data_IF_822483837567
#
_entry.id   IF_822483837567
#
_cell.length_a   1.000
_cell.length_b   1.000
_cell.length_c   1.000
_cell.angle_alpha   90.00
_cell.angle_beta   90.00
_cell.angle_gamma   90.00
#
_symmetry.space_group_name_H-M   'P 1'
#
loop_
_entity.id
_entity.type
_entity.pdbx_description
1 polymer ?
#
# COMPACT_ATOMS: atom_id res chain seq x y z
N UNK A 1 -2.02 -3.06 6.42
CA UNK A 1 -1.61 -3.21 7.96
C UNK A 1 -1.98 -2.31 8.75
N UNK A 2 -2.66 -1.95 9.57
CA UNK A 2 -2.87 -0.28 10.63
C UNK A 2 -1.23 -0.10 10.93
N UNK A 3 -0.78 1.60 10.78
CA UNK A 3 0.43 2.02 11.55
C UNK A 3 0.13 1.37 12.96
N UNK A 4 -0.34 1.38 13.81
CA UNK A 4 -0.13 0.80 15.05
C UNK A 4 0.76 -0.11 15.21
N UNK A 5 -0.13 -1.40 14.49
CA UNK A 5 0.62 -2.97 14.31
C UNK A 5 1.97 -3.03 13.61
N UNK A 6 1.89 -2.14 13.15
CA UNK A 6 3.61 -1.94 12.48
C UNK A 6 4.65 -1.63 13.47
N UNK A 7 4.75 -0.33 14.37
CA UNK A 7 5.09 0.24 15.49
C UNK A 7 5.01 -0.86 16.37
N UNK A 8 4.06 -1.60 17.07
CA UNK A 8 4.52 -2.49 18.02
C UNK A 8 5.06 -3.84 17.31
N UNK A 9 5.11 -3.80 16.00
CA UNK A 9 6.03 -5.74 15.80
C UNK A 9 6.64 -5.14 15.14
N UNK A 10 7.40 -3.52 15.13
CA UNK A 10 8.88 -3.21 14.64
C UNK A 10 9.79 -3.14 16.28
N UNK A 11 9.08 -3.10 17.38
CA UNK A 11 9.30 -2.91 18.87
C UNK A 11 9.73 -1.51 18.82
N UNK A 12 9.42 -0.52 18.34
CA UNK A 12 10.02 0.99 18.11
C UNK A 12 10.01 1.22 19.16
N UNK A 13 11.40 2.38 19.94
CA UNK A 13 12.28 2.58 21.05
C UNK A 13 11.62 4.00 21.12
N UNK A 14 11.71 4.43 22.51
CA UNK A 14 11.69 5.78 22.75
C UNK A 14 12.86 6.62 21.72
N UNK A 15 14.20 6.18 21.61
CA UNK A 15 14.59 7.04 20.67
C UNK A 15 14.28 7.13 19.57
N UNK A 16 13.75 5.86 18.87
CA UNK A 16 13.24 5.84 17.43
C UNK A 16 11.53 6.56 17.17
N UNK A 17 10.88 7.19 18.49
CA UNK A 17 9.80 7.72 17.92
C UNK A 17 9.71 8.55 17.20
N UNK A 18 10.53 10.09 16.81
CA UNK A 18 10.86 11.09 16.16
C UNK A 18 10.38 10.47 14.85
N UNK A 19 11.63 9.29 14.65
CA UNK A 19 11.53 8.91 13.20
C UNK A 19 10.46 8.27 12.72
N UNK A 20 9.99 7.49 13.76
CA UNK A 20 8.38 6.28 13.88
C UNK A 20 7.31 7.59 13.06
N UNK A 21 7.26 8.55 13.84
CA UNK A 21 5.96 9.37 13.49
C UNK A 21 6.36 9.88 12.25
N UNK A 22 7.51 10.33 12.12
CA UNK A 22 7.27 10.60 10.57
C UNK A 22 6.93 9.44 9.77
N UNK A 23 7.35 8.81 9.52
CA UNK A 23 7.34 7.12 9.20
C UNK A 23 5.43 7.25 8.86
N UNK A 24 4.86 6.96 10.19
CA UNK A 24 3.30 6.76 10.67
C UNK A 24 3.16 7.78 9.84
N UNK A 25 3.48 9.29 9.84
CA UNK A 25 2.85 10.48 8.98
C UNK A 25 2.77 10.16 7.42
N UNK A 26 3.64 9.87 6.82
CA UNK A 26 4.03 9.40 5.40
C UNK A 26 2.95 8.60 5.05
N UNK A 27 2.79 7.10 5.87
CA UNK A 27 2.02 6.19 5.65
C UNK A 27 0.39 6.36 5.57
N UNK A 28 0.17 7.61 6.41
CA UNK A 28 -1.50 8.16 6.57
C UNK A 28 -1.58 8.86 5.65
N UNK A 29 -0.85 9.61 5.30
CA UNK A 29 -0.76 11.01 4.25
C UNK A 29 -0.90 10.33 2.48
N UNK A 30 -0.13 8.80 2.40
CA UNK A 30 -0.65 8.69 1.36
C UNK A 30 -1.88 7.81 1.33
N UNK A 31 -2.20 6.96 2.38
CA UNK A 31 -2.92 6.10 2.23
C UNK A 31 -4.41 7.13 2.16
N UNK A 32 -4.90 8.00 2.59
CA UNK A 32 -5.52 9.68 2.42
C UNK A 32 -5.34 9.65 0.87
N UNK A 33 -5.02 9.83 0.04
CA UNK A 33 -4.56 10.17 -1.27
C UNK A 33 -5.12 8.76 -1.82
N UNK A 34 -4.22 7.51 -1.60
CA UNK A 34 -5.23 6.80 -2.52
C UNK A 34 -6.59 6.71 -2.21
N UNK A 35 -7.27 7.02 -0.79
CA UNK A 35 -8.68 6.39 -0.81
C UNK A 35 -9.55 7.40 -1.80
N UNK A 36 -9.06 8.60 -1.32
CA UNK A 36 -9.59 9.57 -2.07
C UNK A 36 -9.39 9.41 -3.92
N UNK A 37 -8.50 8.73 -4.22
CA UNK A 37 -8.63 8.74 -5.98
C UNK A 37 -9.40 7.21 -6.17
N UNK A 38 -8.85 6.61 -5.57
CA UNK A 38 -10.02 5.53 -5.31
C UNK A 38 -11.97 5.43 -5.16
N UNK A 39 -11.89 6.26 -3.92
CA UNK A 39 -13.11 6.72 -3.53
C UNK A 39 -13.94 7.92 -5.28
N UNK A 40 -13.12 8.17 -5.81
CA UNK A 40 -13.30 9.42 -7.05
C UNK A 40 -13.97 8.72 -7.93
N UNK A 41 -12.91 7.95 -8.43
CA UNK A 41 -13.36 6.45 -9.23
C UNK A 41 -14.33 5.60 -9.40
N UNK A 42 -14.71 4.84 -7.94
CA UNK A 42 -15.84 4.46 -8.00
C UNK A 42 -16.86 5.45 -8.10
N UNK A 43 -17.17 6.64 -7.53
CA UNK A 43 -18.42 7.58 -7.31
C UNK A 43 -18.81 7.81 -8.95
N UNK A 44 -17.38 7.65 -9.74
CA UNK A 44 -18.04 8.09 -11.35
C UNK A 44 -17.90 6.28 -12.34
N UNK A 45 -17.57 5.65 -11.71
CA UNK A 45 -17.15 4.70 -12.24
C UNK A 45 -18.83 3.71 -13.84
N UNK A 46 -19.89 4.35 -13.11
CA UNK A 46 -21.11 3.88 -14.14
C UNK A 46 -20.95 5.26 -15.05
N UNK A 47 -20.28 6.44 -15.32
CA UNK A 47 -20.61 7.35 -16.22
C UNK A 47 -19.23 7.64 -17.03
N UNK A 48 -18.49 6.91 -16.66
CA UNK A 48 -16.59 7.10 -17.06
C UNK A 48 -16.37 6.56 -18.81
N UNK A 49 -16.20 7.37 -19.21
CA UNK A 49 -15.58 6.54 -20.28
C UNK A 49 -14.33 5.71 -20.90
N UNK A 50 -13.82 5.14 -21.42
CA UNK A 50 -13.24 4.21 -21.77
C UNK A 50 -11.52 4.57 -21.25
N UNK A 51 -11.71 6.42 -22.23
CA UNK A 51 -10.68 7.33 -21.76
C UNK A 51 -10.22 7.91 -20.04
N UNK A 52 -11.86 8.04 -19.38
CA UNK A 52 -11.57 8.55 -18.03
C UNK A 52 -11.19 7.50 -17.39
N UNK A 53 -11.74 5.90 -17.45
CA UNK A 53 -11.23 4.86 -16.60
C UNK A 53 -9.69 4.50 -17.04
N UNK A 54 -8.99 4.96 -18.22
CA UNK A 54 -7.61 4.70 -18.39
C UNK A 54 -6.72 5.70 -17.59
N UNK A 55 -7.16 7.06 -17.56
CA UNK A 55 -6.94 8.16 -16.49
C UNK A 55 -7.07 7.88 -15.25
N UNK A 56 -8.11 7.58 -15.07
CA UNK A 56 -7.70 7.35 -12.76
C UNK A 56 -7.25 6.10 -12.64
N UNK A 57 -6.81 5.50 -13.50
CA UNK A 57 -6.08 4.53 -13.03
C UNK A 57 -4.26 4.84 -13.14
N UNK A 58 -4.59 5.65 -14.51
CA UNK A 58 -3.24 6.49 -14.45
C UNK A 58 -2.60 7.14 -13.20
N UNK A 59 -3.76 7.83 -12.51
CA UNK A 59 -3.35 8.86 -11.14
C UNK A 59 -3.29 8.20 -10.27
N UNK A 60 -4.37 6.86 -10.43
CA UNK A 60 -3.82 5.73 -8.69
C UNK A 60 -2.40 5.51 -8.96
N UNK A 61 -1.78 5.07 -10.15
CA UNK A 61 -0.75 4.39 -10.54
C UNK A 61 0.33 5.15 -9.93
N UNK A 62 0.17 7.00 -10.30
CA UNK A 62 0.99 7.58 -10.13
C UNK A 62 1.40 7.89 -8.62
N UNK A 63 0.09 8.35 -7.66
CA UNK A 63 -0.25 8.63 -6.58
C UNK A 63 0.40 7.35 -6.04
N UNK A 64 0.48 6.12 -6.21
CA UNK A 64 1.34 5.43 -5.56
C UNK A 64 2.46 4.68 -5.67
N UNK A 65 3.13 5.13 -6.93
CA UNK A 65 4.50 5.40 -7.22
C UNK A 65 5.03 6.73 -5.94
N UNK A 66 4.58 8.05 -6.26
CA UNK A 66 4.82 9.06 -5.69
C UNK A 66 4.86 8.68 -3.49
N UNK A 67 3.85 7.83 -3.07
CA UNK A 67 3.71 6.93 -1.79
C UNK A 67 5.00 6.86 -1.44
N UNK A 68 5.20 5.62 -2.63
CA UNK A 68 6.55 4.95 -2.42
C UNK A 68 8.21 5.76 -2.69
N UNK A 69 7.90 6.82 -3.25
CA UNK A 69 8.91 7.33 -3.32
C UNK A 69 9.27 8.80 -2.12
N UNK A 70 7.93 8.93 -1.43
CA UNK A 70 8.01 9.61 -0.18
C UNK A 70 8.34 8.71 1.06
N UNK A 71 8.04 7.71 1.07
CA UNK A 71 8.22 6.55 2.42
C UNK A 71 9.56 6.32 2.05
N UNK A 72 9.79 5.99 1.16
CA UNK A 72 11.62 4.86 0.91
C UNK A 72 12.63 5.68 1.92
N UNK A 73 12.74 6.95 2.25
CA UNK A 73 13.84 8.12 2.92
C UNK A 73 13.41 7.99 4.02
N UNK A 74 12.56 8.46 4.51
CA UNK A 74 11.80 8.42 5.64
C UNK A 74 11.70 7.15 6.49
N UNK A 75 11.24 5.64 5.92
CA UNK A 75 12.00 4.69 6.33
C UNK A 75 12.80 4.33 6.06
N UNK A 76 13.98 4.92 5.65
CA UNK A 76 15.42 4.12 5.37
C UNK A 76 15.99 4.36 7.08
N UNK A 77 15.80 6.02 7.16
CA UNK A 77 16.25 6.93 8.19
C UNK A 77 15.72 6.31 9.29
N UNK A 78 14.77 5.68 9.77
CA UNK A 78 14.06 4.70 10.63
C UNK A 78 15.23 3.63 10.95
N UNK A 79 14.97 2.78 9.78
CA UNK A 79 15.57 1.41 9.76
C UNK A 79 17.46 1.28 9.96
N UNK A 80 18.24 2.44 9.41
CA UNK A 80 19.55 2.97 9.64
C UNK A 80 19.57 2.54 11.48
N UNK A 81 18.50 3.15 11.85
CA UNK A 81 18.71 3.21 13.28
C UNK A 81 18.36 2.08 14.30
N UNK A 82 17.35 1.48 13.60
CA UNK A 82 17.22 -0.26 14.27
C UNK A 82 17.97 -1.07 14.77
N UNK A 83 18.29 -1.37 15.47
CA UNK A 83 19.07 -2.80 16.25
C UNK A 83 18.77 -4.13 15.29
N UNK A 84 19.88 -5.06 15.04
CA UNK A 84 19.76 -6.23 14.54
C UNK A 84 18.47 -7.10 14.65
N UNK A 85 18.19 -7.55 15.67
CA UNK A 85 16.48 -7.83 15.52
C UNK A 85 15.56 -6.96 15.11
N UNK A 86 16.02 -6.14 15.12
CA UNK A 86 14.73 -5.16 14.40
C UNK A 86 14.36 -4.85 13.35
N UNK A 87 15.79 -4.97 12.60
CA UNK A 87 16.06 -4.81 11.31
C UNK A 87 15.57 -6.26 10.14
N UNK A 88 15.72 -7.79 10.71
CA UNK A 88 15.30 -8.86 10.39
C UNK A 88 13.62 -8.87 10.80
N UNK A 89 13.61 -7.99 11.88
CA UNK A 89 11.58 -8.06 11.86
C UNK A 89 11.37 -7.27 10.83
N UNK A 90 11.74 -5.83 10.29
CA UNK A 90 11.09 -5.25 9.50
C UNK A 90 11.29 -6.23 8.27
N UNK A 91 12.54 -6.91 7.39
CA UNK A 91 12.81 -7.45 6.74
C UNK A 91 11.80 -8.67 6.31
N UNK A 92 11.47 -9.47 7.67
CA UNK A 92 10.13 -10.39 7.33
C UNK A 92 8.96 -9.81 7.03
N UNK A 93 8.73 -8.62 7.54
CA UNK A 93 7.57 -7.72 7.05
C UNK A 93 7.05 -7.49 5.91
N UNK A 94 8.35 -6.93 5.10
CA UNK A 94 8.39 -6.91 4.25
C UNK A 94 8.18 -8.16 3.04
N UNK A 95 9.06 -8.88 3.14
CA UNK A 95 9.27 -10.11 2.53
C UNK A 95 7.82 -11.11 2.46
N UNK A 96 6.79 -10.45 3.77
CA UNK A 96 5.51 -11.65 3.69
C UNK A 96 4.36 -11.16 3.54
N UNK A 97 4.84 -9.69 2.86
CA UNK A 97 3.48 -8.49 2.64
C UNK A 97 3.55 -9.15 0.94
N UNK A 98 4.34 -9.94 0.05
CA UNK A 98 4.46 -10.02 -1.01
C UNK A 98 3.45 -11.56 -1.17
N UNK A 99 3.68 -12.74 -0.45
CA UNK A 99 2.76 -13.49 -0.04
C UNK A 99 1.54 -13.79 0.21
N UNK A 100 0.85 -12.40 0.18
CA UNK A 100 0.04 -12.24 0.31
C UNK A 100 -1.22 -12.28 -0.84
N UNK A 101 -0.75 -11.79 -1.96
CA UNK A 101 -1.52 -11.58 -3.31
C UNK A 101 -1.81 -12.90 -3.64
N UNK A 102 -0.45 -13.95 -3.41
CA UNK A 102 -0.50 -15.42 -4.85
C UNK A 102 -1.78 -16.85 -4.10
N UNK A 103 -2.27 -16.50 -3.13
CA UNK A 103 -3.16 -17.90 -2.73
C UNK A 103 -4.28 -17.42 -2.60
N UNK A 104 -5.30 -16.72 -3.71
CA UNK A 104 -6.89 -16.61 -3.90
C UNK A 104 -7.43 -17.11 -5.54
N UNK A 105 -6.44 -18.27 -5.52
CA UNK A 105 -6.77 -18.79 -7.43
C UNK A 105 -7.18 -20.05 -7.11
N UNK A 106 -7.12 -21.19 -6.39
CA UNK A 106 -7.72 -22.25 -6.26
C UNK A 106 -9.03 -22.54 -5.63
N UNK A 107 -10.16 -23.16 -6.48
CA UNK A 107 -11.55 -23.61 -5.76
C UNK A 107 -12.96 -22.83 -5.89
N UNK A 108 -13.70 -23.20 -7.27
CA UNK A 108 -15.15 -23.41 -7.44
C UNK A 108 -15.93 -22.30 -7.80
N UNK A 109 -16.40 -22.07 -8.80
CA UNK A 109 -17.61 -22.10 -9.96
C UNK A 109 -18.97 -21.93 -8.83
N UNK A 110 -19.55 -20.20 -8.77
CA UNK A 110 -21.05 -20.35 -9.31
C UNK A 110 -21.24 -19.17 -9.66
N UNK A 111 -22.42 -18.53 -11.01
CA UNK A 111 -22.78 -17.26 -11.66
C UNK A 111 -22.69 -16.41 -10.83
N UNK A 112 -22.70 -15.39 -11.27
CA UNK A 112 -22.99 -13.63 -11.43
C UNK A 112 -22.78 -12.78 -11.70
N UNK A 113 -22.75 -12.26 -12.81
CA UNK A 113 -22.74 -11.10 -13.94
C UNK A 113 -20.70 -10.64 -14.18
N UNK A 114 -20.78 -11.11 -15.26
CA UNK A 114 -19.12 -10.39 -15.99
C UNK A 114 -19.33 -8.90 -15.38
N UNK A 115 -18.84 -8.41 -14.53
CA UNK A 115 -18.05 -7.05 -14.37
C UNK A 115 -16.66 -7.01 -15.42
N UNK A 116 -15.94 -6.13 -16.45
CA UNK A 116 -15.40 -6.15 -17.39
C UNK A 116 -14.00 -6.99 -16.74
N UNK A 117 -13.61 -8.03 -17.06
CA UNK A 117 -11.92 -8.54 -16.54
C UNK A 117 -11.08 -7.15 -17.15
N UNK A 118 -10.13 -6.81 -16.24
CA UNK A 118 -8.84 -6.77 -16.43
C UNK A 118 -8.03 -7.74 -16.52
N UNK A 119 -7.08 -7.61 -18.19
CA UNK A 119 -5.95 -8.23 -18.30
C UNK A 119 -5.41 -8.27 -17.13
N UNK A 120 -4.29 -8.99 -16.86
CA UNK A 120 -2.78 -9.22 -16.03
C UNK A 120 -1.91 -7.94 -16.87
N UNK A 121 -1.21 -7.17 -15.95
CA UNK A 121 0.05 -6.42 -16.29
C UNK A 121 0.96 -7.55 -17.27
N UNK A 122 1.52 -7.24 -18.55
CA UNK A 122 3.11 -8.08 -18.71
C UNK A 122 3.85 -6.54 -18.29
#
# INVERSE_FOLDING_TARGET
>A
MRVKQMHDRLMIADAQEAQWGKVAQTMNDNAKTMDKLTQARIDRAKDMTAVDDLKSYGEITEAHAEGIRTLTPVFATLYASMSDPQKKQADMMFRHGDRRGDRHGMYKNRHHKRGPNLPPAN
#
